data_IF_809762921639
#
_entry.id   IF_809762921639
#
_cell.length_a   1.000
_cell.length_b   1.000
_cell.length_c   1.000
_cell.angle_alpha   90.00
_cell.angle_beta   90.00
_cell.angle_gamma   90.00
#
_symmetry.space_group_name_H-M   'P 1'
#
loop_
_entity.id
_entity.type
_entity.pdbx_description
1 polymer ?
#
# COMPACT_ATOMS: atom_id res chain seq x y z
N UNK A 1 4.45 2.68 12.23
CA UNK A 1 5.70 2.12 12.49
C UNK A 1 6.91 3.14 12.84
N UNK A 2 7.42 4.12 12.10
CA UNK A 2 8.18 5.19 12.02
C UNK A 2 8.43 5.23 13.67
N UNK A 3 6.76 6.18 13.75
CA UNK A 3 7.08 6.66 15.24
C UNK A 3 7.22 6.05 16.49
N UNK A 4 6.48 4.82 16.43
CA UNK A 4 6.90 3.69 17.28
C UNK A 4 8.73 3.23 17.69
N UNK A 5 8.83 3.03 16.28
CA UNK A 5 10.00 2.50 16.79
C UNK A 5 11.00 4.00 17.24
N UNK A 6 10.51 4.87 16.54
CA UNK A 6 11.37 6.19 17.24
C UNK A 6 11.23 6.42 18.96
N UNK A 7 10.12 6.44 19.02
CA UNK A 7 9.82 6.51 20.73
C UNK A 7 10.55 5.67 21.73
N UNK A 8 10.98 4.74 21.16
CA UNK A 8 11.64 3.48 22.16
C UNK A 8 13.01 4.07 22.41
N UNK A 9 13.61 4.73 23.58
CA UNK A 9 14.46 5.28 24.18
C UNK A 9 15.80 4.76 23.38
N UNK A 10 16.37 3.37 23.83
CA UNK A 10 17.54 2.41 23.72
C UNK A 10 17.91 2.33 22.41
N UNK A 11 18.72 2.92 21.36
CA UNK A 11 19.36 2.56 20.27
C UNK A 11 20.83 2.38 19.97
N UNK A 12 21.53 1.67 19.55
CA UNK A 12 20.77 0.65 18.96
C UNK A 12 19.50 -0.30 19.33
N UNK A 13 18.74 -0.60 18.28
CA UNK A 13 17.88 -1.60 18.91
C UNK A 13 18.42 -3.21 20.10
N UNK A 14 18.09 -3.25 20.82
CA UNK A 14 18.15 -5.09 21.50
C UNK A 14 18.42 -6.03 19.80
N UNK A 15 19.57 -7.10 20.37
CA UNK A 15 19.71 -8.08 19.26
C UNK A 15 18.53 -9.04 19.92
N UNK A 16 17.52 -9.26 19.23
CA UNK A 16 16.39 -10.79 19.77
C UNK A 16 17.02 -11.79 20.21
N UNK A 17 18.14 -12.40 19.37
CA UNK A 17 19.02 -13.51 18.98
C UNK A 17 19.39 -13.62 20.25
N UNK A 18 20.11 -12.32 20.97
CA UNK A 18 20.86 -12.36 22.31
C UNK A 18 20.21 -12.05 23.60
N UNK A 19 19.05 -11.99 23.30
CA UNK A 19 18.27 -12.21 24.41
C UNK A 19 18.63 -12.93 25.72
N UNK A 20 18.22 -12.65 26.90
CA UNK A 20 18.90 -13.15 28.30
C UNK A 20 17.58 -12.76 29.38
N UNK A 21 17.30 -13.11 30.25
CA UNK A 21 16.22 -12.91 31.24
C UNK A 21 17.30 -12.15 32.39
N UNK A 22 16.74 -11.32 33.33
CA UNK A 22 17.58 -10.55 33.66
C UNK A 22 17.28 -11.71 35.09
N UNK A 23 18.50 -11.25 36.22
CA UNK A 23 18.53 -11.96 37.21
C UNK A 23 17.25 -11.47 38.23
N UNK A 24 16.74 -12.03 38.65
CA UNK A 24 14.95 -12.53 39.69
C UNK A 24 14.12 -11.76 38.49
N UNK A 25 14.05 -11.69 37.31
CA UNK A 25 12.89 -11.67 36.54
C UNK A 25 11.58 -12.32 36.58
N UNK A 26 10.87 -12.74 36.40
CA UNK A 26 9.79 -13.52 36.45
C UNK A 26 9.29 -13.94 34.94
N UNK A 27 9.54 -14.96 34.33
CA UNK A 27 9.29 -15.30 33.47
C UNK A 27 8.33 -14.80 32.53
N UNK A 28 7.21 -14.29 32.88
CA UNK A 28 5.94 -13.28 32.55
C UNK A 28 6.61 -12.39 31.81
N UNK A 29 7.42 -11.64 32.65
CA UNK A 29 7.82 -10.24 32.29
C UNK A 29 9.21 -10.75 31.03
N UNK A 30 10.07 -11.87 31.14
CA UNK A 30 11.02 -11.69 29.93
C UNK A 30 10.19 -12.32 29.42
N UNK A 31 9.70 -12.72 28.42
CA UNK A 31 8.76 -12.73 27.70
C UNK A 31 7.73 -11.97 26.83
N UNK A 32 7.30 -11.04 27.80
CA UNK A 32 6.86 -9.81 26.87
C UNK A 32 8.00 -8.99 26.66
N UNK A 33 9.59 -8.75 27.63
CA UNK A 33 10.46 -7.73 27.03
C UNK A 33 10.96 -8.21 25.55
N UNK A 34 10.91 -9.67 25.42
CA UNK A 34 11.25 -10.51 24.09
C UNK A 34 10.72 -10.45 23.18
N UNK A 35 9.26 -9.85 23.28
CA UNK A 35 8.09 -9.94 22.75
C UNK A 35 8.61 -8.56 21.69
N UNK A 36 8.60 -7.40 22.92
CA UNK A 36 8.92 -6.03 22.57
C UNK A 36 10.17 -5.72 21.62
N UNK A 37 10.97 -6.63 21.85
CA UNK A 37 12.41 -6.32 20.81
C UNK A 37 12.27 -6.83 19.51
N UNK A 38 11.41 -8.36 19.87
CA UNK A 38 11.49 -9.41 18.05
C UNK A 38 10.26 -7.63 17.87
N UNK A 39 9.16 -7.18 18.44
CA UNK A 39 8.32 -6.38 17.48
C UNK A 39 9.10 -5.13 16.94
N UNK A 40 10.29 -4.36 17.69
CA UNK A 40 10.79 -3.15 17.43
C UNK A 40 11.86 -3.61 16.29
N UNK A 41 12.76 -4.28 16.71
CA UNK A 41 13.41 -5.19 15.31
C UNK A 41 12.86 -5.26 14.20
N UNK A 42 11.31 -5.87 13.83
CA UNK A 42 10.89 -6.39 12.75
C UNK A 42 10.05 -4.72 12.51
N UNK A 43 9.35 -4.00 13.39
CA UNK A 43 8.64 -2.35 12.84
C UNK A 43 9.91 -1.25 12.21
N UNK A 44 11.18 -1.77 12.77
CA UNK A 44 12.29 -1.02 12.22
C UNK A 44 12.81 -1.50 10.90
N UNK A 45 12.97 -2.86 10.41
CA UNK A 45 13.00 -3.69 9.65
C UNK A 45 11.94 -3.18 7.96
N UNK A 46 11.14 -3.26 8.92
CA UNK A 46 9.64 -2.95 7.77
C UNK A 46 9.59 -1.46 7.73
N UNK A 47 10.07 -0.36 8.63
CA UNK A 47 10.16 0.86 8.20
C UNK A 47 11.41 0.89 7.29
N UNK A 48 12.45 0.48 7.08
CA UNK A 48 13.34 0.76 5.97
C UNK A 48 13.12 0.14 4.71
N UNK A 49 12.28 -1.41 5.16
CA UNK A 49 11.70 -1.89 3.43
C UNK A 49 10.52 -0.87 2.50
N UNK A 50 9.67 -0.41 3.49
CA UNK A 50 8.56 0.51 2.86
C UNK A 50 9.27 1.82 2.45
N UNK A 51 10.55 2.41 3.14
CA UNK A 51 11.05 3.57 2.63
C UNK A 51 11.93 3.31 1.40
N UNK A 52 12.62 2.11 1.32
CA UNK A 52 13.03 1.57 0.18
C UNK A 52 12.23 1.45 -1.11
N UNK A 53 11.44 1.25 -0.85
CA UNK A 53 9.96 1.10 -1.87
C UNK A 53 9.57 2.56 -2.07
N UNK A 54 9.49 3.17 -1.47
CA UNK A 54 8.94 4.59 -1.85
C UNK A 54 10.08 5.18 -2.73
N UNK A 55 11.23 5.00 -2.40
CA UNK A 55 12.04 5.41 -3.07
C UNK A 55 12.65 5.18 -4.30
N UNK A 56 12.07 3.76 -4.59
CA UNK A 56 11.93 3.10 -6.11
C UNK A 56 10.94 3.65 -6.71
N UNK A 57 9.86 3.85 -6.13
CA UNK A 57 8.63 4.35 -6.91
C UNK A 57 8.91 5.94 -6.89
N UNK A 58 9.40 6.69 -6.14
CA UNK A 58 9.95 7.91 -6.22
C UNK A 58 10.95 8.36 -7.89
N UNK A 59 11.72 7.46 -7.74
CA UNK A 59 12.39 7.36 -8.67
C UNK A 59 12.34 6.54 -9.76
N UNK A 60 10.85 5.97 -10.16
CA UNK A 60 10.87 5.85 -11.39
C UNK A 60 9.74 6.96 -11.68
N UNK A 61 9.03 7.70 -11.34
CA UNK A 61 8.29 8.91 -11.49
C UNK A 61 9.01 9.70 -11.63
N UNK A 62 10.66 10.66 -11.31
CA UNK A 62 11.93 11.25 -11.51
C UNK A 62 11.89 10.69 -13.15
N UNK A 63 12.06 9.18 -13.41
CA UNK A 63 12.26 8.67 -14.40
C UNK A 63 11.54 8.86 -15.35
N UNK A 64 10.43 8.83 -15.71
CA UNK A 64 9.55 8.80 -16.34
C UNK A 64 9.03 10.39 -16.87
N UNK A 65 9.34 11.35 -15.73
CA UNK A 65 9.26 13.16 -16.26
C UNK A 65 10.51 13.28 -16.72
N UNK A 66 11.71 12.77 -16.77
CA UNK A 66 13.35 12.79 -17.61
C UNK A 66 12.67 12.63 -18.87
N UNK A 67 12.42 11.14 -18.93
CA UNK A 67 12.27 10.81 -20.18
C UNK A 67 11.10 11.43 -21.11
N UNK A 68 9.95 12.47 -20.43
CA UNK A 68 9.03 12.74 -21.22
C UNK A 68 9.94 14.19 -21.78
N UNK A 69 10.49 14.75 -20.85
CA UNK A 69 11.18 16.27 -21.07
C UNK A 69 12.22 16.36 -21.84
N UNK A 70 12.85 14.67 -22.18
CA UNK A 70 14.26 14.65 -23.68
C UNK A 70 13.32 14.26 -24.70
N UNK A 71 11.86 13.90 -24.84
CA UNK A 71 11.56 13.56 -26.26
C UNK A 71 10.35 14.96 -25.95
N UNK A 72 10.02 15.86 -25.52
CA UNK A 72 9.57 17.37 -25.74
C UNK A 72 10.77 17.99 -26.53
N UNK A 73 12.19 18.18 -26.07
CA UNK A 73 12.84 19.07 -26.11
C UNK A 73 13.36 17.89 -27.82
N UNK A 74 13.05 16.67 -28.25
CA UNK A 74 13.75 16.08 -29.64
C UNK A 74 12.64 16.74 -30.42
N UNK A 75 11.20 17.05 -29.80
CA UNK A 75 10.11 17.43 -30.72
C UNK A 75 9.81 18.75 -31.09
N UNK A 76 10.73 19.94 -30.16
CA UNK A 76 10.66 21.50 -29.92
C UNK A 76 12.16 21.64 -30.00
N UNK A 77 12.72 22.06 -30.82
CA UNK A 77 14.53 21.78 -30.68
C UNK A 77 14.80 23.90 -30.59
N UNK A 78 13.79 24.40 -30.97
CA UNK A 78 13.93 26.10 -30.90
C UNK A 78 13.68 26.74 -29.28
N UNK A 79 13.91 25.88 -28.44
CA UNK A 79 13.82 25.95 -26.91
C UNK A 79 12.44 26.73 -26.41
N UNK A 80 11.36 26.70 -27.20
CA UNK A 80 9.89 27.27 -27.27
C UNK A 80 9.04 26.26 -26.15
N UNK A 81 9.69 25.27 -26.11
CA UNK A 81 8.94 24.02 -24.91
C UNK A 81 9.02 24.74 -23.29
N UNK A 82 8.02 25.00 -22.91
CA UNK A 82 7.67 25.77 -21.29
C UNK A 82 6.67 24.34 -20.61
N UNK A 83 7.63 23.99 -19.75
CA UNK A 83 7.42 22.97 -18.85
C UNK A 83 6.08 23.44 -17.82
N UNK A 84 5.23 22.69 -17.95
CA UNK A 84 3.67 22.78 -17.78
C UNK A 84 4.08 23.08 -15.63
N UNK A 85 3.62 23.50 -14.93
CA UNK A 85 3.18 23.85 -13.70
C UNK A 85 3.12 22.90 -13.00
N UNK A 86 2.19 22.06 -13.22
CA UNK A 86 1.78 20.49 -12.59
C UNK A 86 3.15 19.49 -13.04
N UNK A 87 4.12 19.51 -13.93
CA UNK A 87 5.06 18.66 -14.24
C UNK A 87 6.06 19.10 -13.07
N UNK A 88 6.69 20.27 -12.80
CA UNK A 88 7.32 21.18 -11.63
C UNK A 88 7.15 20.33 -10.33
N UNK A 89 5.62 20.94 -10.07
CA UNK A 89 5.04 20.45 -9.12
C UNK A 89 5.43 18.80 -8.77
N UNK A 90 4.71 17.98 -9.71
CA UNK A 90 5.40 16.56 -9.85
C UNK A 90 6.75 15.90 -9.48
N UNK A 91 8.09 16.51 -10.42
CA UNK A 91 9.39 16.87 -9.98
C UNK A 91 9.62 16.70 -8.66
N UNK A 92 9.15 18.00 -8.12
CA UNK A 92 9.88 18.62 -6.79
C UNK A 92 9.10 17.39 -5.21
N UNK A 93 7.85 17.06 -5.74
CA UNK A 93 7.32 15.96 -4.90
C UNK A 93 7.84 14.87 -4.74
N UNK A 94 8.38 13.98 -6.50
CA UNK A 94 9.06 13.21 -5.90
C UNK A 94 10.22 13.18 -5.93
N UNK A 95 11.18 14.17 -5.43
CA UNK A 95 12.13 14.75 -5.43
C UNK A 95 12.26 14.79 -3.47
N UNK A 96 11.75 15.29 -3.00
CA UNK A 96 11.36 15.83 -1.81
C UNK A 96 11.02 14.29 -0.62
N UNK A 97 10.10 13.23 -1.56
CA UNK A 97 9.71 12.61 -1.24
C UNK A 97 10.92 11.16 -1.24
N UNK A 98 11.92 11.27 -2.05
CA UNK A 98 12.59 10.31 -2.05
C UNK A 98 14.13 10.67 -1.19
N UNK A 99 14.28 12.43 -0.97
CA UNK A 99 15.44 12.36 -0.05
C UNK A 99 15.33 11.97 1.25
N UNK A 100 13.62 12.55 1.74
CA UNK A 100 12.91 12.25 3.00
C UNK A 100 12.45 11.07 3.32
N UNK A 101 12.88 9.94 2.43
CA UNK A 101 12.46 8.32 2.55
C UNK A 101 14.37 7.92 2.80
N UNK A 102 14.94 8.34 2.06
CA UNK A 102 16.06 8.29 2.32
C UNK A 102 17.30 8.40 3.53
N UNK A 103 16.80 9.53 3.84
CA UNK A 103 17.14 10.07 5.69
C UNK A 103 16.54 9.17 6.15
N UNK A 104 15.58 9.25 6.51
CA UNK A 104 14.32 8.47 7.08
C UNK A 104 15.31 6.87 7.18
N UNK A 105 15.26 6.14 5.64
CA UNK A 105 16.01 4.80 5.82
C UNK A 105 16.98 4.65 6.26
N UNK A 106 18.18 5.81 6.52
CA UNK A 106 19.68 6.02 6.63
C UNK A 106 19.41 5.93 8.10
N UNK A 107 18.56 6.69 8.50
CA UNK A 107 18.49 7.01 10.39
C UNK A 107 17.99 5.42 10.83
N UNK A 108 16.69 5.17 10.50
CA UNK A 108 16.25 3.39 11.47
C UNK A 108 17.22 2.44 11.07
N UNK A 109 18.31 2.88 10.00
CA UNK A 109 19.67 1.97 9.29
C UNK A 109 20.48 1.77 10.76
N UNK A 110 20.79 2.89 11.26
CA UNK A 110 21.30 2.99 12.65
C UNK A 110 21.20 2.81 13.84
N UNK A 111 19.99 2.26 14.10
CA UNK A 111 18.81 1.84 14.83
C UNK A 111 18.73 0.31 15.00
N UNK A 112 19.09 -0.82 13.87
CA UNK A 112 19.40 -1.99 13.87
C UNK A 112 20.24 -2.34 14.11
N UNK A 113 19.95 -3.78 14.77
CA UNK A 113 21.78 -4.47 15.44
C UNK A 113 22.47 -4.40 13.89
N UNK A 114 23.82 -4.45 14.34
CA UNK A 114 24.78 -4.59 13.40
C UNK A 114 24.70 -5.85 11.93
N UNK A 115 24.06 -7.43 12.37
CA UNK A 115 23.67 -8.23 11.36
C UNK A 115 22.78 -7.95 10.62
N UNK A 116 21.50 -6.87 10.28
CA UNK A 116 20.50 -6.96 9.20
C UNK A 116 21.54 -7.33 7.77
N UNK A 117 20.79 -8.05 7.01
CA UNK A 117 21.28 -8.48 6.11
C UNK A 117 20.15 -8.17 4.77
N UNK A 118 19.46 -6.88 5.46
CA UNK A 118 18.18 -6.56 4.59
C UNK A 118 17.03 -6.88 4.51
N UNK A 119 16.00 -6.44 3.47
CA UNK A 119 14.64 -6.56 3.75
C UNK A 119 14.52 -8.14 2.92
N UNK A 120 13.78 -9.05 3.94
CA UNK A 120 13.80 -10.50 3.40
C UNK A 120 12.54 -9.85 2.83
N UNK A 121 11.90 -11.40 1.64
CA UNK A 121 10.96 -11.35 0.31
C UNK A 121 9.57 -11.44 0.98
N UNK A 122 9.07 -10.41 1.80
CA UNK A 122 7.75 -10.46 2.42
C UNK A 122 6.89 -9.09 2.59
N UNK A 123 7.80 -7.76 1.78
CA UNK A 123 7.01 -6.55 1.87
C UNK A 123 6.04 -6.75 0.50
N UNK A 124 5.67 -7.31 -0.31
CA UNK A 124 4.81 -7.61 -1.57
C UNK A 124 3.52 -8.70 -0.24
N UNK A 125 3.92 -9.39 0.14
CA UNK A 125 2.57 -9.73 1.22
C UNK A 125 2.19 -8.82 2.05
N UNK A 126 3.28 -8.01 3.20
CA UNK A 126 2.51 -6.86 3.73
C UNK A 126 1.55 -6.24 3.15
N UNK A 127 2.12 -5.47 1.80
CA UNK A 127 1.26 -4.78 1.66
C UNK A 127 0.12 -5.02 0.94
N UNK A 128 -0.01 -6.19 0.49
CA UNK A 128 -1.23 -7.16 -0.13
C UNK A 128 -2.25 -7.69 1.17
N UNK A 129 -1.51 -7.94 2.64
CA UNK A 129 -2.10 -7.93 3.90
C UNK A 129 -3.00 -6.61 4.56
N UNK A 130 -2.41 -5.56 4.04
CA UNK A 130 -2.72 -4.54 4.04
C UNK A 130 -3.59 -3.75 3.21
N UNK A 131 -3.67 -4.10 1.81
CA UNK A 131 -4.68 -3.69 0.92
C UNK A 131 -6.07 -4.15 1.63
N UNK A 132 -5.55 -5.71 1.81
CA UNK A 132 -7.15 -6.90 2.44
C UNK A 132 -7.79 -6.13 3.29
N UNK A 133 -6.83 -5.85 4.45
CA UNK A 133 -7.56 -5.23 5.61
C UNK A 133 -7.90 -3.89 5.71
N UNK A 134 -7.72 -3.35 4.89
CA UNK A 134 -8.12 -1.66 4.42
C UNK A 134 -9.67 -2.25 3.87
N UNK A 135 -9.51 -2.59 2.83
CA UNK A 135 -10.76 -3.39 1.94
C UNK A 135 -12.14 -3.77 3.10
N UNK A 136 -11.26 -4.76 3.93
CA UNK A 136 -12.53 -5.87 4.73
C UNK A 136 -13.31 -4.40 5.71
N UNK A 137 -11.89 -3.42 6.21
CA UNK A 137 -12.76 -2.34 7.21
C UNK A 137 -13.39 -2.00 6.79
N UNK A 138 -13.26 -1.42 5.44
CA UNK A 138 -14.47 -0.40 4.79
C UNK A 138 -16.14 -0.82 4.33
N UNK A 139 -15.75 -2.24 3.85
CA UNK A 139 -16.78 -2.94 4.04
C UNK A 139 -17.76 -3.55 4.92
N UNK A 140 -16.91 -3.58 6.45
CA UNK A 140 -17.42 -3.57 7.65
C UNK A 140 -18.03 -2.12 8.16
N UNK A 141 -17.46 -0.92 8.23
CA UNK A 141 -17.62 0.05 8.41
C UNK A 141 -19.10 0.42 7.32
N UNK A 142 -19.06 0.17 6.29
CA UNK A 142 -20.42 0.49 5.60
C UNK A 142 -21.22 -0.35 5.80
N UNK A 143 -21.30 -1.51 5.64
CA UNK A 143 -22.53 -2.19 6.15
C UNK A 143 -23.01 -2.15 7.51
N UNK A 144 -22.25 -1.88 8.78
CA UNK A 144 -22.46 -1.88 10.43
C UNK A 144 -22.51 -0.48 10.36
N UNK A 145 -22.92 0.12 9.58
CA UNK A 145 -22.69 2.25 9.55
C UNK A 145 -22.32 2.59 10.81
N UNK A 146 -20.86 1.70 11.22
CA UNK A 146 -19.78 2.33 11.86
C UNK A 146 -18.63 3.19 11.34
N UNK A 147 -19.13 4.29 10.07
CA UNK A 147 -18.13 4.98 9.63
C UNK A 147 -18.53 6.47 10.97
N UNK A 148 -17.45 6.69 11.31
CA UNK A 148 -17.31 8.15 11.87
C UNK A 148 -17.27 9.21 11.12
N UNK A 149 -17.03 9.26 9.84
CA UNK A 149 -17.25 10.38 8.94
C UNK A 149 -17.60 9.89 7.38
N UNK A 150 -18.71 10.86 7.14
CA UNK A 150 -19.71 10.42 5.84
C UNK A 150 -18.56 9.92 4.54
N UNK A 151 -17.45 10.07 4.43
CA UNK A 151 -16.02 9.63 3.72
C UNK A 151 -15.52 8.64 3.88
N UNK A 152 -15.56 8.26 5.16
CA UNK A 152 -14.17 7.44 5.43
C UNK A 152 -14.20 6.12 5.08
N UNK A 153 -15.62 5.34 4.49
CA UNK A 153 -15.50 4.47 3.55
C UNK A 153 -14.91 4.22 2.24
N UNK A 154 -15.27 5.27 2.13
CA UNK A 154 -14.67 5.61 0.70
C UNK A 154 -13.17 5.73 0.33
N UNK A 155 -12.47 6.45 1.36
CA UNK A 155 -11.35 7.09 1.51
C UNK A 155 -10.48 5.41 1.89
N UNK A 156 -11.05 4.55 2.63
CA UNK A 156 -10.42 3.24 3.13
C UNK A 156 -10.62 2.70 1.66
N UNK A 157 -11.49 2.49 0.87
CA UNK A 157 -11.08 1.66 -0.43
C UNK A 157 -10.75 2.22 -1.31
N UNK A 158 -10.09 3.63 -1.50
CA UNK A 158 -9.39 4.17 -2.15
C UNK A 158 -7.85 3.91 -2.05
N UNK A 159 -7.66 3.97 -0.55
CA UNK A 159 -6.11 3.63 0.18
C UNK A 159 -5.88 1.76 -0.22
N UNK A 160 -7.21 1.27 -0.11
CA UNK A 160 -6.94 -0.34 -0.47
C UNK A 160 -6.40 -0.56 -1.86
N UNK A 161 -7.26 0.38 -2.63
CA UNK A 161 -6.48 0.41 -4.26
C UNK A 161 -5.26 0.33 -4.54
N UNK A 162 -4.80 1.67 -3.80
CA UNK A 162 -3.39 2.51 -4.39
C UNK A 162 -2.52 1.48 -4.08
N UNK A 163 -3.04 0.67 -2.44
CA UNK A 163 -1.86 -0.41 -2.19
C UNK A 163 -1.57 -1.61 -3.24
N UNK A 164 -2.93 -2.20 -3.52
CA UNK A 164 -2.92 -3.13 -5.10
C UNK A 164 -2.36 -2.95 -6.22
N UNK A 165 -2.82 -1.33 -6.65
CA UNK A 165 -1.55 -0.87 -8.20
C UNK A 165 -0.20 -0.71 -7.42
N UNK A 166 -0.03 -0.42 -6.15
CA UNK A 166 1.36 -0.62 -6.19
C UNK A 166 2.02 -2.30 -6.24
N UNK A 167 1.51 -3.38 -5.79
CA UNK A 167 2.12 -4.58 -6.44
C UNK A 167 1.81 -4.81 -7.60
N UNK A 168 0.94 -4.76 -8.49
CA UNK A 168 0.55 -4.64 -10.12
C UNK A 168 1.45 -3.82 -10.59
N UNK A 169 2.25 -2.84 -10.39
CA UNK A 169 3.13 -1.73 -10.79
C UNK A 169 5.02 -2.37 -10.86
N UNK A 170 4.93 -3.71 -10.85
CA UNK A 170 5.97 -4.44 -10.67
C UNK A 170 7.33 -4.18 -9.36
N UNK A 171 6.84 -3.25 -8.98
CA UNK A 171 8.57 -2.34 -8.42
C UNK A 171 8.58 -3.37 -6.87
N UNK A 172 7.78 -4.61 -6.47
CA UNK A 172 8.05 -5.16 -5.45
C UNK A 172 8.22 -7.16 -6.18
N UNK A 173 8.25 -7.02 -7.30
CA UNK A 173 8.11 -8.78 -7.66
C UNK A 173 9.38 -9.01 -8.55
N UNK A 174 10.65 -8.20 -8.47
CA UNK A 174 11.94 -8.99 -9.07
C UNK A 174 12.47 -9.94 -8.76
N UNK A 175 12.39 -11.15 -9.28
CA UNK A 175 12.64 -12.44 -9.00
C UNK A 175 12.07 -13.34 -8.88
N UNK A 176 10.47 -12.63 -8.78
CA UNK A 176 9.30 -13.94 -8.30
C UNK A 176 8.64 -14.80 -9.70
N UNK A 177 8.99 -16.13 -9.45
CA UNK A 177 8.79 -17.41 -10.50
C UNK A 177 7.22 -16.66 -10.76
N UNK A 178 6.22 -16.49 -9.62
CA UNK A 178 4.63 -16.71 -9.92
C UNK A 178 3.72 -15.38 -10.29
N UNK A 179 4.71 -14.24 -10.78
CA UNK A 179 4.49 -13.11 -11.06
C UNK A 179 3.60 -12.52 -11.85
N UNK A 180 2.85 -14.01 -12.76
CA UNK A 180 1.50 -13.64 -13.49
C UNK A 180 0.23 -14.12 -12.77
N UNK A 181 0.47 -15.17 -11.83
CA UNK A 181 -0.73 -15.47 -11.03
C UNK A 181 -1.24 -14.27 -10.33
N UNK A 182 0.05 -14.38 -9.07
CA UNK A 182 -0.08 -12.89 -8.34
C UNK A 182 -0.81 -12.04 -9.07
N UNK A 183 -0.44 -11.39 -10.33
CA UNK A 183 -0.81 -10.31 -11.38
C UNK A 183 -2.14 -10.83 -11.15
N UNK A 184 -2.72 -11.79 -12.14
CA UNK A 184 -3.95 -12.26 -11.92
C UNK A 184 -4.73 -11.99 -10.64
N UNK A 185 -4.02 -12.48 -9.44
CA UNK A 185 -5.32 -12.56 -8.36
C UNK A 185 -4.97 -10.95 -7.58
N UNK A 186 -3.99 -9.66 -7.73
CA UNK A 186 -4.03 -9.02 -7.37
C UNK A 186 -5.16 -8.52 -8.23
N UNK A 187 -5.39 -8.32 -9.55
CA UNK A 187 -6.58 -7.83 -10.41
C UNK A 187 -7.56 -8.32 -10.37
N UNK A 188 -8.02 -9.20 -9.81
CA UNK A 188 -9.43 -9.73 -9.53
C UNK A 188 -9.78 -8.74 -7.94
N UNK A 189 -8.60 -8.76 -7.05
CA UNK A 189 -9.03 -7.72 -6.02
C UNK A 189 -8.98 -6.39 -6.40
N UNK A 190 -8.44 -6.17 -7.72
CA UNK A 190 -8.55 -4.54 -7.29
C UNK A 190 -10.23 -3.95 -7.99
N UNK A 191 -10.34 -5.97 -9.29
CA UNK A 191 -11.57 -5.12 -9.72
C UNK A 191 -13.12 -5.23 -9.13
N UNK A 192 -12.78 -5.93 -7.69
CA UNK A 192 -13.21 -6.30 -6.92
C UNK A 192 -13.90 -4.65 -5.86
N UNK A 193 -12.59 -4.18 -5.48
CA UNK A 193 -12.82 -3.22 -4.31
C UNK A 193 -13.07 -2.21 -5.50
N UNK A 194 -13.21 -1.97 -6.52
CA UNK A 194 -13.19 -0.74 -7.49
C UNK A 194 -14.93 -1.03 -7.13
N UNK A 195 -15.06 -1.88 -7.46
CA UNK A 195 -17.25 -2.38 -7.95
C UNK A 195 -17.85 -1.70 -6.27
N UNK A 196 -17.21 -2.17 -5.42
CA UNK A 196 -17.64 -1.77 -3.59
C UNK A 196 -16.96 -0.02 -3.55
N UNK A 197 -16.17 0.34 -4.01
CA UNK A 197 -15.94 1.57 -3.84
C UNK A 197 -17.27 2.60 -5.14
N UNK A 198 -17.65 1.97 -6.15
CA UNK A 198 -18.57 2.46 -6.84
C UNK A 198 -19.99 2.46 -6.20
N UNK A 199 -20.44 1.77 -5.49
CA UNK A 199 -21.58 1.28 -4.78
C UNK A 199 -21.58 2.32 -3.12
N UNK A 200 -20.49 2.48 -2.58
CA UNK A 200 -20.12 2.99 -1.55
C UNK A 200 -20.50 4.63 -2.17
N UNK A 201 -20.20 5.09 -2.99
CA UNK A 201 -20.14 6.61 -3.38
C UNK A 201 -22.12 6.21 -3.57
N UNK A 202 -22.28 5.37 -4.43
CA UNK A 202 -23.60 5.85 -4.45
C UNK A 202 -24.57 5.51 -3.23
N UNK A 203 -24.50 4.77 -2.65
CA UNK A 203 -24.74 4.58 -1.27
C UNK A 203 -24.73 5.88 -0.39
N UNK A 204 -24.00 6.98 -0.55
CA UNK A 204 -23.57 8.13 -0.03
C UNK A 204 -24.53 9.24 -0.57
N UNK A 205 -25.61 9.25 -1.52
CA UNK A 205 -26.42 9.63 -1.95
C UNK A 205 -27.63 9.09 -1.59
N UNK A 206 -28.09 8.00 -0.88
CA UNK A 206 -28.71 7.34 -1.00
C UNK A 206 -29.50 7.54 0.79
N UNK A 207 -31.34 7.31 1.16
CA UNK A 207 -31.35 7.75 2.49
C UNK A 207 -30.97 6.50 3.10
N UNK A 208 -31.10 6.38 4.56
CA UNK A 208 -30.92 5.60 5.14
C UNK A 208 -32.12 4.17 4.52
N UNK A 209 -32.89 4.38 4.86
CA UNK A 209 -33.90 3.06 4.46
C UNK A 209 -32.95 2.15 3.10
N UNK A 210 -33.12 3.04 1.86
CA UNK A 210 -32.66 2.62 0.85
C UNK A 210 -31.38 2.04 0.42
N UNK A 211 -30.39 2.61 1.56
CA UNK A 211 -28.91 1.93 1.53
C UNK A 211 -29.00 0.79 2.65
N UNK A 212 -29.68 1.15 3.73
CA UNK A 212 -29.58 -0.74 3.82
C UNK A 212 -30.71 -1.76 3.47
N UNK A 213 -31.02 -1.09 2.62
CA UNK A 213 -32.24 -2.71 1.56
C UNK A 213 -30.68 -2.67 0.36
N UNK A 214 -30.23 -1.75 -0.35
CA UNK A 214 -29.14 -1.51 -0.93
C UNK A 214 -28.18 -2.72 -0.39
N UNK A 215 -27.59 -2.34 0.61
CA UNK A 215 -26.63 -3.21 1.69
C UNK A 215 -26.93 -4.53 1.05
N UNK A 216 -27.92 -4.80 1.59
CA UNK A 216 -28.79 -6.19 1.78
C UNK A 216 -28.99 -7.10 0.54
N UNK A 217 -29.24 -6.37 -0.68
CA UNK A 217 -29.04 -6.61 -1.56
C UNK A 217 -27.79 -6.79 -2.87
N UNK A 218 -26.64 -6.52 -2.16
CA UNK A 218 -25.65 -6.12 -2.96
C UNK A 218 -24.72 -7.31 -3.42
N UNK A 219 -24.82 -8.37 -4.28
CA UNK A 219 -24.64 -9.73 -4.60
C UNK A 219 -22.61 -9.63 -4.59
N UNK A 220 -22.35 -8.36 -4.62
CA UNK A 220 -20.64 -8.14 -4.11
C UNK A 220 -20.24 -8.77 -2.59
N UNK A 221 -21.21 -9.01 -2.23
CA UNK A 221 -20.83 -9.95 -0.56
C UNK A 221 -21.21 -10.87 -0.75
N UNK A 222 -21.41 -11.37 -2.03
CA UNK A 222 -21.48 -13.12 -1.95
C UNK A 222 -20.56 -13.01 -2.86
N UNK A 223 -19.53 -14.15 -2.29
CA UNK A 223 -18.17 -14.31 -2.97
C UNK A 223 -18.25 -15.11 -4.06
N UNK A 224 -19.18 -14.67 -5.32
CA UNK A 224 -19.35 -15.93 -6.22
C UNK A 224 -18.49 -14.85 -7.36
N UNK A 225 -18.09 -14.84 -8.00
CA UNK A 225 -17.43 -14.31 -9.22
C UNK A 225 -18.77 -14.32 -10.67
N UNK A 226 -19.16 -13.02 -10.75
CA UNK A 226 -19.89 -12.72 -11.97
C UNK A 226 -21.37 -11.34 -12.03
N UNK A 227 -20.09 -10.51 -12.47
CA UNK A 227 -20.28 -9.20 -12.51
C UNK A 227 -19.35 -8.71 -13.54
N UNK A 228 -20.54 -8.45 -14.84
CA UNK A 228 -18.73 -7.80 -15.59
C UNK A 228 -18.90 -6.58 -14.70
N UNK A 229 -17.87 -6.02 -14.93
CA UNK A 229 -17.66 -4.66 -14.25
C UNK A 229 -18.23 -3.61 -15.29
N UNK A 230 -18.88 -2.40 -14.58
CA UNK A 230 -19.38 -1.25 -15.96
C UNK A 230 -18.61 -1.22 -16.60
N UNK A 231 -17.56 -1.12 -16.69
CA UNK A 231 -16.05 -0.77 -17.76
C UNK A 231 -15.89 -1.65 -18.41
N UNK A 232 -16.22 -2.68 -18.16
CA UNK A 232 -15.92 -4.31 -19.30
C UNK A 232 -16.70 -3.83 -20.23
N UNK A 233 -16.23 -3.91 -21.23
CA UNK A 233 -17.03 -4.05 -22.42
C UNK A 233 -17.74 -4.87 -22.63
N UNK A 234 -18.84 -4.91 -22.95
CA UNK A 234 -19.93 -5.79 -23.37
C UNK A 234 -19.28 -6.70 -24.05
N UNK A 235 -18.76 -8.26 -23.78
CA UNK A 235 -18.57 -9.42 -24.93
C UNK A 235 -19.75 -9.60 -25.91
N UNK A 236 -19.50 -9.30 -27.30
CA UNK A 236 -20.64 -9.64 -28.33
C UNK A 236 -20.88 -11.05 -28.22
N UNK A 237 -21.79 -11.44 -27.99
CA UNK A 237 -22.87 -12.38 -27.74
C UNK A 237 -22.27 -13.32 -29.14
N UNK A 238 -21.44 -14.55 -28.56
CA UNK A 238 -21.01 -15.41 -29.92
C UNK A 238 -22.06 -16.11 -30.70
N UNK A 239 -22.29 -15.44 -31.77
CA UNK A 239 -23.57 -16.07 -32.13
C UNK A 239 -22.57 -17.17 -32.75
N UNK A 240 -22.84 -18.43 -32.58
CA UNK A 240 -23.08 -19.96 -32.21
C UNK A 240 -23.43 -20.19 -34.05
N UNK A 241 -22.85 -20.21 -35.06
CA UNK A 241 -23.37 -20.61 -36.42
C UNK A 241 -23.06 -22.46 -36.18
#
# INVERSE_FOLDING_TARGET
>A
MYEYVKAIPQKPLPDPSKFAPLEGEAEKHAKRRKNADLEAEYNAVTCVAVYMLLMSFSQKGINLLRNHQEHMRMRCPDDDYIVSEGFTDALNWFKEHFIKCNDRAALVKTWLPAQYEGPKTWLDQLVYDRALVLSRTAARKELLDQAISPDECEKLYEESLWCLYALQDDLLQTGNPFMEEDRATIATWIKRTKLRLLRCRARMEMNDRDRVKDARADQNLVDVARIPAPWDKPSEPTVAQ
#
